data_IF_951137861847
#
_entry.id   IF_951137861847
#
_cell.length_a   1.000
_cell.length_b   1.000
_cell.length_c   1.000
_cell.angle_alpha   90.00
_cell.angle_beta   90.00
_cell.angle_gamma   90.00
#
_symmetry.space_group_name_H-M   'P 1'
#
loop_
_entity.id
_entity.type
_entity.pdbx_description
1 polymer ?
#
# COMPACT_ATOMS: atom_id res chain seq x y z
N UNK A 1 -11.59 17.67 -10.02
CA UNK A 1 -10.77 19.20 -10.15
C UNK A 1 -9.57 18.36 -9.84
N UNK A 2 -8.97 19.08 -11.46
CA UNK A 2 -7.48 18.41 -11.25
C UNK A 2 -6.90 19.14 -10.30
N UNK A 3 -5.77 18.76 -9.34
CA UNK A 3 -5.23 19.53 -8.11
C UNK A 3 -4.04 19.83 -9.64
N UNK A 4 -3.69 21.48 -9.62
CA UNK A 4 -3.00 22.10 -10.69
C UNK A 4 -1.05 21.82 -10.13
N UNK A 5 -1.32 21.22 -8.90
CA UNK A 5 0.43 20.94 -8.57
C UNK A 5 0.89 19.32 -8.53
N UNK A 6 0.09 17.95 -9.21
CA UNK A 6 0.18 17.20 -9.80
C UNK A 6 0.47 16.62 -11.48
N UNK A 7 1.75 16.09 -11.58
CA UNK A 7 1.92 16.10 -12.83
C UNK A 7 1.01 14.98 -13.64
N UNK A 8 -0.01 15.56 -14.98
CA UNK A 8 -0.45 14.47 -15.72
C UNK A 8 0.26 12.74 -16.04
N UNK A 9 0.26 11.99 -15.40
CA UNK A 9 0.58 10.90 -15.02
C UNK A 9 0.33 10.22 -16.43
N UNK A 10 -0.46 10.41 -16.62
CA UNK A 10 -1.15 9.28 -17.91
C UNK A 10 -0.93 9.85 -19.12
N UNK A 11 0.09 11.01 -19.52
CA UNK A 11 -0.01 11.45 -20.42
C UNK A 11 -0.74 12.36 -21.33
N UNK A 12 -2.09 12.53 -20.81
CA UNK A 12 -3.51 12.64 -21.69
C UNK A 12 -4.47 12.02 -21.30
N UNK A 13 -3.93 11.01 -21.14
CA UNK A 13 -4.88 9.76 -21.10
C UNK A 13 -5.59 10.48 -20.13
N UNK A 14 -6.80 10.40 -19.97
CA UNK A 14 -7.50 10.89 -19.01
C UNK A 14 -8.27 9.66 -17.67
N UNK A 15 -7.85 10.17 -16.23
CA UNK A 15 -8.22 9.13 -15.43
C UNK A 15 -9.60 7.65 -15.37
N UNK A 16 -10.47 8.18 -15.62
CA UNK A 16 -11.69 7.61 -16.42
C UNK A 16 -11.47 6.94 -17.61
N UNK A 17 -11.28 7.06 -18.78
CA UNK A 17 -9.93 6.43 -19.61
C UNK A 17 -9.43 5.28 -19.23
N UNK A 18 -8.61 5.65 -18.45
CA UNK A 18 -7.71 4.52 -18.27
C UNK A 18 -7.64 3.33 -16.94
N UNK A 19 -8.97 3.81 -16.04
CA UNK A 19 -9.78 2.92 -15.25
C UNK A 19 -11.00 2.05 -16.04
N UNK A 20 -11.25 2.78 -17.43
CA UNK A 20 -12.48 1.66 -17.97
C UNK A 20 -11.83 1.02 -18.77
N UNK A 21 -10.05 1.44 -19.53
CA UNK A 21 -10.09 0.38 -20.73
C UNK A 21 -8.49 -0.23 -20.28
N UNK A 22 -7.79 -0.12 -19.22
CA UNK A 22 -6.58 -1.03 -18.69
C UNK A 22 -6.70 -1.22 -17.77
N UNK A 23 -7.69 -0.53 -16.44
CA UNK A 23 -7.18 -0.83 -14.99
C UNK A 23 -7.41 -2.33 -14.73
N UNK A 24 -7.07 -3.25 -14.46
CA UNK A 24 -7.13 -4.41 -14.04
C UNK A 24 -7.43 -5.10 -15.64
N UNK A 25 -6.79 -4.80 -16.62
CA UNK A 25 -7.53 -5.62 -17.84
C UNK A 25 -6.32 -5.72 -18.97
N UNK A 26 -5.60 -4.86 -19.04
CA UNK A 26 -4.19 -4.48 -19.94
C UNK A 26 -3.09 -3.60 -19.98
N UNK A 27 -2.02 -3.89 -20.25
CA UNK A 27 -0.99 -3.17 -19.65
C UNK A 27 -0.97 -1.98 -20.89
N UNK A 28 -0.80 -0.65 -20.09
CA UNK A 28 -0.18 0.77 -20.92
C UNK A 28 1.47 0.97 -20.71
N UNK A 29 1.40 1.22 -22.27
CA UNK A 29 3.38 1.77 -21.69
C UNK A 29 2.65 3.34 -21.73
N UNK A 30 3.09 4.64 -20.99
CA UNK A 30 3.42 5.77 -21.19
C UNK A 30 4.59 6.37 -21.54
N UNK A 31 4.81 6.57 -22.58
CA UNK A 31 6.20 7.59 -22.89
C UNK A 31 6.49 9.01 -21.92
N UNK A 32 7.18 9.29 -21.44
CA UNK A 32 7.99 10.45 -20.25
C UNK A 32 6.09 10.91 -19.68
N UNK A 33 5.64 9.96 -19.17
CA UNK A 33 4.40 10.26 -18.58
C UNK A 33 4.86 11.31 -17.29
N UNK A 34 6.60 11.32 -17.01
CA UNK A 34 6.94 12.52 -16.14
C UNK A 34 8.27 13.20 -17.33
N UNK A 35 7.91 14.26 -18.02
CA UNK A 35 8.96 15.08 -18.73
C UNK A 35 10.29 15.47 -18.04
N UNK A 36 11.23 14.78 -18.32
CA UNK A 36 12.66 15.36 -17.97
C UNK A 36 12.94 15.03 -16.48
N UNK A 37 11.80 13.84 -16.20
CA UNK A 37 12.41 13.04 -14.86
C UNK A 37 13.79 12.94 -14.57
N UNK A 38 14.26 13.73 -13.50
CA UNK A 38 15.09 13.20 -12.09
C UNK A 38 14.69 12.11 -11.13
N UNK A 39 15.43 12.02 -11.00
CA UNK A 39 15.57 10.66 -9.82
C UNK A 39 15.04 11.65 -8.42
N UNK A 40 13.96 11.04 -7.78
CA UNK A 40 13.40 11.90 -6.33
C UNK A 40 14.12 11.21 -5.42
N UNK A 41 15.11 10.66 -5.24
CA UNK A 41 15.94 10.18 -4.03
C UNK A 41 17.48 9.83 -5.21
N UNK A 42 18.43 10.04 -4.38
CA UNK A 42 19.96 9.75 -5.00
C UNK A 42 19.87 8.50 -4.34
N UNK A 43 20.66 7.63 -4.82
CA UNK A 43 21.82 6.41 -4.58
C UNK A 43 22.18 6.58 -3.54
N UNK A 44 22.84 7.56 -2.88
CA UNK A 44 23.31 7.77 -1.76
C UNK A 44 22.10 7.70 -0.56
N UNK A 45 21.28 8.55 -0.64
CA UNK A 45 19.96 8.73 0.17
C UNK A 45 19.20 7.13 0.28
N UNK A 46 19.16 6.65 -0.32
CA UNK A 46 18.36 4.80 -1.03
C UNK A 46 19.11 4.23 -0.13
N UNK A 47 20.71 3.99 -0.25
CA UNK A 47 21.71 2.86 0.02
C UNK A 47 21.47 3.20 1.60
N UNK A 48 21.26 4.54 2.07
CA UNK A 48 21.31 4.98 3.39
C UNK A 48 19.97 4.38 4.20
N UNK A 49 18.75 4.08 3.37
CA UNK A 49 17.67 4.16 3.70
C UNK A 49 17.48 2.37 3.63
N UNK A 50 18.25 1.65 3.28
CA UNK A 50 18.26 0.59 3.23
C UNK A 50 19.20 -0.26 4.18
N UNK A 51 19.30 0.57 4.91
CA UNK A 51 20.28 0.61 6.28
C UNK A 51 19.87 0.62 7.38
N UNK A 52 18.70 1.43 7.30
CA UNK A 52 17.39 1.17 8.88
C UNK A 52 16.88 -0.25 9.24
N UNK A 53 16.90 -0.19 10.21
CA UNK A 53 16.03 -1.27 11.34
C UNK A 53 14.63 -1.21 10.89
N UNK A 54 13.62 -0.05 10.68
CA UNK A 54 12.59 0.01 10.01
C UNK A 54 12.30 -0.08 8.44
N UNK A 55 13.49 0.00 7.70
CA UNK A 55 12.79 0.07 6.32
C UNK A 55 13.55 -1.36 5.85
N UNK A 56 12.46 -2.11 5.38
CA UNK A 56 12.20 -3.08 4.01
C UNK A 56 13.15 -3.06 3.35
N UNK A 57 14.33 -4.08 3.12
CA UNK A 57 14.91 -3.84 2.10
C UNK A 57 15.66 -5.27 1.59
N UNK A 58 15.62 -5.37 0.14
CA UNK A 58 16.00 -6.82 0.05
C UNK A 58 17.43 -6.52 -1.04
N UNK A 59 17.75 -7.45 -1.24
CA UNK A 59 19.52 -7.30 -2.34
C UNK A 59 19.25 -8.60 -2.85
N UNK A 60 19.03 -8.54 -4.35
CA UNK A 60 19.43 -9.65 -4.54
C UNK A 60 20.39 -9.37 -6.14
N UNK A 61 20.95 -10.86 -6.28
CA UNK A 61 22.33 -11.13 -7.25
C UNK A 61 21.99 -11.89 -7.84
N UNK A 62 22.68 -12.31 -9.38
CA UNK A 62 22.29 -13.10 -10.22
C UNK A 62 21.88 -12.81 -11.43
N UNK A 63 21.44 -13.68 -12.32
CA UNK A 63 21.52 -13.80 -13.47
C UNK A 63 20.27 -14.95 -13.89
N UNK A 64 20.54 -16.08 -13.03
CA UNK A 64 19.82 -17.39 -12.68
C UNK A 64 20.54 -17.89 -14.63
N UNK A 65 21.47 -17.29 -15.43
CA UNK A 65 22.06 -18.23 -15.98
C UNK A 65 23.50 -18.62 -16.11
N UNK A 66 24.37 -17.82 -15.87
CA UNK A 66 25.94 -17.81 -15.36
C UNK A 66 25.90 -17.92 -14.21
N UNK A 67 25.23 -17.21 -12.96
CA UNK A 67 25.28 -16.98 -11.97
C UNK A 67 23.26 -17.39 -11.17
N UNK A 68 23.85 -18.26 -9.81
CA UNK A 68 22.76 -18.58 -9.56
C UNK A 68 21.97 -17.63 -8.90
N UNK A 69 20.09 -17.18 -8.88
CA UNK A 69 19.85 -16.40 -8.09
C UNK A 69 20.20 -16.37 -6.01
N UNK A 70 20.41 -15.28 -5.79
CA UNK A 70 20.61 -15.27 -4.38
C UNK A 70 19.72 -13.94 -4.11
N UNK A 71 19.22 -13.84 -2.60
CA UNK A 71 18.17 -13.30 -2.41
C UNK A 71 18.73 -13.02 -0.29
N UNK A 72 18.62 -11.63 -0.03
CA UNK A 72 19.25 -11.20 1.03
C UNK A 72 18.35 -10.37 1.66
N UNK A 73 17.78 -10.30 2.85
CA UNK A 73 17.46 -9.48 3.07
C UNK A 73 18.21 -8.67 4.53
N UNK A 74 17.82 -6.97 4.35
CA UNK A 74 18.04 -6.00 5.45
C UNK A 74 18.14 -5.99 6.63
N UNK A 75 18.68 -5.18 7.32
CA UNK A 75 19.17 -4.28 7.31
C UNK A 75 20.57 -4.13 6.16
N UNK A 76 21.12 -3.32 5.76
CA UNK A 76 22.80 -3.54 4.78
C UNK A 76 23.04 -2.10 5.10
N UNK A 77 24.48 -2.34 5.55
CA UNK A 77 25.54 -1.14 5.65
C UNK A 77 25.98 -1.26 4.55
N UNK A 78 26.21 -0.06 4.02
CA UNK A 78 26.97 0.23 2.33
C UNK A 78 27.87 -0.32 2.53
N UNK A 79 29.01 -1.09 3.27
CA UNK A 79 29.80 -1.83 2.76
C UNK A 79 29.62 -3.22 2.68
N UNK A 80 28.17 -3.78 2.74
CA UNK A 80 28.18 -4.88 2.49
C UNK A 80 27.34 -5.20 1.12
N UNK A 81 26.76 -4.17 0.51
CA UNK A 81 26.28 -4.01 -1.04
C UNK A 81 27.69 -4.25 -1.76
N UNK A 82 26.85 -4.25 -2.92
CA UNK A 82 27.85 -5.20 -3.99
C UNK A 82 28.77 -3.87 -4.53
N UNK A 83 30.32 -4.27 -5.23
CA UNK A 83 30.46 -2.63 -5.84
C UNK A 83 29.94 -2.29 -6.82
N UNK A 84 29.52 -1.04 -7.13
CA UNK A 84 28.70 -0.34 -8.15
C UNK A 84 29.57 -1.30 -9.50
N UNK A 85 30.09 -1.62 -9.82
CA UNK A 85 30.69 -1.99 -11.08
C UNK A 85 30.53 -3.50 -11.21
N UNK A 86 30.15 -3.92 -10.23
CA UNK A 86 29.23 -5.72 -10.15
C UNK A 86 28.50 -5.38 -11.05
N UNK A 87 28.49 -6.55 -11.77
CA UNK A 87 26.79 -6.65 -12.67
C UNK A 87 25.84 -7.65 -12.13
N UNK A 88 24.91 -7.36 -12.22
CA UNK A 88 24.35 -8.61 -11.91
C UNK A 88 23.67 -8.52 -10.32
N UNK A 89 23.22 -6.76 -9.83
CA UNK A 89 22.68 -7.19 -7.93
C UNK A 89 21.54 -6.07 -8.94
N UNK A 90 20.48 -6.21 -7.86
CA UNK A 90 19.70 -5.37 -7.82
C UNK A 90 19.29 -5.24 -6.29
N UNK A 91 19.13 -3.81 -5.40
CA UNK A 91 18.74 -3.53 -4.40
C UNK A 91 17.42 -2.93 -4.08
N UNK A 92 16.15 -3.23 -3.78
CA UNK A 92 14.69 -3.38 -3.49
C UNK A 92 14.49 -2.95 -2.01
N UNK A 93 14.05 -1.69 -2.17
CA UNK A 93 13.41 -0.57 -0.84
C UNK A 93 11.97 -0.41 -0.84
N UNK A 94 11.49 -0.76 0.26
CA UNK A 94 10.06 -1.45 0.00
C UNK A 94 9.29 -0.05 0.55
N UNK A 95 7.98 0.79 0.57
CA UNK A 95 7.79 1.91 1.29
C UNK A 95 8.57 3.07 1.66
N UNK A 96 9.68 3.56 0.39
CA UNK A 96 10.51 4.36 0.47
C UNK A 96 9.50 6.18 0.36
N UNK A 97 8.12 5.87 0.07
CA UNK A 97 7.66 7.06 0.33
C UNK A 97 7.48 7.40 2.19
N UNK A 98 7.35 6.71 2.70
CA UNK A 98 7.25 6.55 4.08
C UNK A 98 8.30 7.87 4.64
N UNK A 99 9.47 7.50 3.84
CA UNK A 99 10.91 8.01 3.93
C UNK A 99 11.44 9.23 3.63
N UNK A 100 10.31 9.91 2.14
CA UNK A 100 10.98 10.71 1.40
C UNK A 100 9.72 11.41 0.98
N UNK A 101 9.42 13.07 1.68
CA UNK A 101 8.37 13.72 0.86
C UNK A 101 7.85 13.77 -0.26
N UNK A 102 9.42 13.45 -1.27
CA UNK A 102 9.29 13.89 -3.01
C UNK A 102 8.37 12.48 -3.18
N UNK A 103 8.54 11.50 -2.75
CA UNK A 103 8.33 10.00 -3.12
C UNK A 103 6.61 10.33 -2.59
N UNK A 104 6.83 10.57 -1.19
CA UNK A 104 4.93 10.47 -0.71
C UNK A 104 4.38 11.79 -1.96
N UNK A 105 4.70 12.51 -2.61
CA UNK A 105 4.05 13.19 -3.26
C UNK A 105 4.06 12.72 -4.91
N UNK A 106 4.94 12.14 -5.07
CA UNK A 106 4.88 11.40 -6.74
C UNK A 106 3.68 10.04 -6.44
N UNK A 107 3.30 9.61 -4.97
CA UNK A 107 2.24 8.78 -4.94
C UNK A 107 0.80 9.25 -4.51
N UNK A 108 0.79 10.23 -4.48
CA UNK A 108 0.00 11.25 -4.54
C UNK A 108 -0.64 11.78 -5.72
N UNK A 109 0.13 11.46 -6.81
CA UNK A 109 -0.62 11.62 -8.39
C UNK A 109 -1.61 10.46 -8.71
N UNK A 110 -1.40 9.06 -7.77
CA UNK A 110 -2.35 8.17 -8.27
C UNK A 110 -3.27 7.95 -7.40
N UNK A 111 -3.39 9.30 -6.86
CA UNK A 111 -5.24 9.38 -5.70
C UNK A 111 -6.59 9.52 -6.82
N UNK A 112 -6.20 8.86 -7.21
CA UNK A 112 -7.49 8.85 -8.99
C UNK A 112 -7.65 7.46 -8.93
N UNK A 113 -7.22 6.90 -8.21
CA UNK A 113 -7.48 5.51 -7.61
C UNK A 113 -7.70 5.55 -5.93
N UNK A 114 -8.44 5.03 -5.05
CA UNK A 114 -8.86 5.16 -3.76
C UNK A 114 -7.58 4.80 -3.07
N UNK A 115 -7.27 5.68 -1.79
CA UNK A 115 -5.98 5.82 -0.88
C UNK A 115 -6.30 4.07 -0.51
N UNK A 116 -7.00 3.42 -0.01
CA UNK A 116 -7.51 2.18 -0.10
C UNK A 116 -6.69 0.77 -0.58
N UNK A 117 -6.95 1.71 -1.61
CA UNK A 117 -6.18 0.23 -2.98
C UNK A 117 -4.38 0.83 -2.93
N UNK A 118 -3.81 1.92 -2.96
CA UNK A 118 -2.85 2.33 -2.71
C UNK A 118 -1.89 1.49 -1.92
N UNK A 119 -0.44 0.97 -2.01
CA UNK A 119 -0.06 0.55 -1.09
C UNK A 119 1.47 1.62 -0.83
N UNK A 120 2.46 1.53 -1.76
CA UNK A 120 3.72 2.40 -1.47
C UNK A 120 4.41 2.53 -2.48
N UNK A 121 5.77 3.28 -3.04
CA UNK A 121 6.60 3.28 -3.24
C UNK A 121 7.67 2.34 -3.24
N UNK A 122 7.95 1.46 -3.62
CA UNK A 122 9.04 0.63 -3.93
C UNK A 122 10.26 1.15 -5.04
N UNK A 123 11.21 1.13 -4.36
CA UNK A 123 12.31 2.11 -5.14
C UNK A 123 13.66 0.39 -5.54
N UNK A 124 13.48 0.63 -6.46
CA UNK A 124 14.73 -0.40 -7.14
C UNK A 124 15.78 0.21 -7.55
N UNK A 125 17.37 -0.08 -7.08
CA UNK A 125 18.49 0.19 -7.90
C UNK A 125 19.01 -1.26 -8.34
N UNK A 126 19.67 -0.55 -10.18
CA UNK A 126 20.16 -2.05 -10.16
C UNK A 126 21.40 -1.71 -10.88
N UNK A 127 22.35 -2.25 -11.25
CA UNK A 127 23.90 -2.06 -11.95
C UNK A 127 23.38 -2.87 -13.12
N UNK A 128 24.43 -2.85 -14.09
CA UNK A 128 23.91 -3.43 -15.00
C UNK A 128 23.84 -5.00 -15.59
N UNK A 129 22.50 -5.46 -16.20
CA UNK A 129 22.49 -6.70 -16.07
C UNK A 129 21.56 -6.93 -14.75
N UNK A 130 21.31 -5.88 -13.88
CA UNK A 130 20.51 -6.19 -12.50
C UNK A 130 18.76 -6.63 -12.56
N UNK A 131 18.52 -7.22 -12.21
CA UNK A 131 17.00 -7.84 -12.29
C UNK A 131 16.40 -8.82 -11.08
N UNK A 132 15.42 -8.99 -10.75
CA UNK A 132 14.41 -9.90 -9.72
C UNK A 132 13.89 -11.47 -10.90
N UNK A 133 14.67 -11.50 -12.42
CA UNK A 133 13.83 -12.61 -12.85
C UNK A 133 12.74 -12.36 -13.36
N UNK A 134 12.43 -13.45 -14.31
CA UNK A 134 11.06 -13.16 -15.25
C UNK A 134 9.93 -13.50 -13.67
N UNK A 135 8.77 -13.10 -13.28
CA UNK A 135 7.66 -13.33 -12.64
C UNK A 135 6.50 -12.51 -12.73
N UNK A 136 5.39 -12.63 -11.97
CA UNK A 136 4.05 -11.63 -11.73
C UNK A 136 4.20 -11.07 -10.36
N UNK A 137 2.88 -10.17 -10.35
CA UNK A 137 2.36 -10.09 -9.23
C UNK A 137 0.74 -10.32 -9.05
N UNK A 138 0.28 -10.70 -8.06
CA UNK A 138 -1.06 -10.15 -7.67
C UNK A 138 -1.93 -9.16 -7.84
N UNK A 139 -0.99 -7.81 -7.44
CA UNK A 139 -1.42 -6.72 -7.74
C UNK A 139 -1.29 -5.69 -8.94
N UNK A 140 -1.97 -4.51 -8.91
CA UNK A 140 -1.68 -3.53 -9.76
C UNK A 140 -0.06 -3.14 -9.80
N UNK A 141 0.52 -2.45 -10.44
CA UNK A 141 1.92 -1.93 -10.49
C UNK A 141 1.79 -1.01 -11.43
N UNK A 142 2.52 0.22 -11.09
CA UNK A 142 3.08 0.96 -12.29
C UNK A 142 4.45 1.15 -11.95
N UNK A 143 4.91 1.22 -13.27
CA UNK A 143 6.90 0.83 -13.06
C UNK A 143 7.04 1.96 -13.65
N UNK A 144 7.69 3.39 -12.58
CA UNK A 144 8.09 4.39 -13.53
C UNK A 144 10.25 4.70 -13.07
N UNK A 145 10.23 4.87 -14.77
CA UNK A 145 12.02 4.64 -14.95
C UNK A 145 12.18 5.86 -14.18
N UNK A 146 12.90 6.01 -13.65
CA UNK A 146 13.41 7.46 -12.38
C UNK A 146 14.84 8.09 -13.23
N UNK A 147 15.95 6.92 -13.31
CA UNK A 147 17.00 7.03 -13.95
C UNK A 147 17.59 5.70 -14.43
N UNK A 148 18.52 6.11 -15.57
CA UNK A 148 19.23 5.65 -16.56
C UNK A 148 17.85 4.83 -17.46
N UNK A 149 18.66 3.38 -18.00
CA UNK A 149 17.19 2.47 -18.86
C UNK A 149 17.40 0.92 -18.07
N UNK A 150 15.84 0.38 -18.14
CA UNK A 150 15.57 -0.75 -17.85
C UNK A 150 14.95 -1.01 -19.18
N UNK A 151 15.46 -2.89 -19.57
CA UNK A 151 14.50 -3.41 -20.62
C UNK A 151 13.61 -3.88 -19.81
N UNK A 152 12.59 -3.93 -19.95
CA UNK A 152 11.13 -4.57 -20.00
C UNK A 152 10.80 -5.79 -21.08
N UNK A 153 10.81 -6.97 -20.60
CA UNK A 153 9.76 -7.81 -21.17
C UNK A 153 8.95 -8.25 -20.92
N UNK A 154 7.46 -8.01 -20.97
CA UNK A 154 6.00 -8.29 -21.01
C UNK A 154 5.32 -9.65 -21.45
N UNK A 155 4.48 -10.81 -20.61
CA UNK A 155 3.66 -11.55 -21.81
C UNK A 155 2.04 -12.05 -20.88
N UNK A 156 1.47 -11.75 -21.23
CA UNK A 156 -0.11 -12.90 -21.03
C UNK A 156 -0.04 -14.42 -20.65
N UNK A 157 0.82 -14.64 -20.15
CA UNK A 157 0.41 -16.17 -20.16
C UNK A 157 -0.63 -16.89 -19.32
N UNK A 158 -0.60 -18.01 -19.63
CA UNK A 158 -1.79 -18.70 -18.33
C UNK A 158 -0.92 -20.03 -17.51
N UNK A 159 0.00 -19.99 -17.96
CA UNK A 159 0.94 -20.84 -17.20
C UNK A 159 1.81 -20.05 -16.30
N UNK A 160 1.71 -19.75 -14.89
CA UNK A 160 2.65 -18.84 -14.03
C UNK A 160 2.95 -20.32 -13.01
N UNK A 161 3.13 -21.32 -13.15
CA UNK A 161 3.81 -21.96 -12.14
C UNK A 161 5.69 -21.40 -12.19
N UNK A 162 5.33 -21.62 -10.64
CA UNK A 162 6.82 -20.86 -10.41
C UNK A 162 7.82 -22.40 -10.10
N UNK A 163 9.12 -21.76 -9.97
CA UNK A 163 10.32 -22.46 -9.54
C UNK A 163 10.71 -22.77 -8.29
N UNK A 164 10.90 -24.17 -7.76
CA UNK A 164 11.36 -24.36 -6.15
C UNK A 164 12.37 -24.39 -5.67
N UNK A 165 13.66 -24.22 -6.77
CA UNK A 165 15.10 -24.41 -6.37
C UNK A 165 15.69 -22.73 -6.11
N UNK A 166 15.20 -21.96 -6.51
CA UNK A 166 14.92 -20.46 -6.23
C UNK A 166 14.73 -19.89 -4.97
N UNK A 167 15.24 -18.75 -4.82
CA UNK A 167 14.69 -18.02 -3.52
C UNK A 167 13.81 -17.21 -3.73
N UNK A 168 13.45 -16.89 -4.99
CA UNK A 168 12.74 -15.59 -5.63
C UNK A 168 11.19 -16.00 -6.16
N UNK A 169 10.40 -15.49 -6.44
CA UNK A 169 9.12 -15.77 -6.90
C UNK A 169 9.44 -16.18 -8.81
N UNK A 170 10.25 -16.78 -9.17
CA UNK A 170 10.53 -16.94 -11.05
C UNK A 170 10.05 -17.75 -11.24
N UNK A 171 8.87 -17.30 -12.32
CA UNK A 171 8.51 -18.11 -13.30
C UNK A 171 9.38 -19.33 -13.97
N UNK A 172 8.90 -20.50 -14.04
CA UNK A 172 9.38 -21.89 -14.57
C UNK A 172 9.60 -21.89 -15.73
N UNK A 173 8.56 -21.27 -16.87
CA UNK A 173 8.77 -20.20 -17.95
C UNK A 173 8.34 -19.27 -18.30
N UNK A 174 8.65 -18.37 -18.93
CA UNK A 174 8.53 -16.78 -19.17
C UNK A 174 8.37 -16.80 -21.02
N UNK A 175 7.25 -16.35 -21.23
CA UNK A 175 6.58 -15.98 -22.57
C UNK A 175 6.38 -14.81 -23.23
N UNK A 176 7.59 -14.03 -23.13
CA UNK A 176 7.33 -12.31 -23.63
C UNK A 176 6.67 -12.58 -24.68
N UNK A 177 5.84 -11.45 -25.02
CA UNK A 177 5.45 -11.26 -26.22
C UNK A 177 5.20 -9.54 -26.72
N UNK A 178 6.02 -8.74 -25.68
CA UNK A 178 6.08 -7.41 -26.03
C UNK A 178 7.66 -6.98 -25.16
N UNK A 179 8.43 -6.13 -25.39
CA UNK A 179 9.57 -6.04 -25.23
C UNK A 179 9.65 -4.10 -25.27
N UNK A 180 9.97 -3.79 -24.59
CA UNK A 180 10.00 -2.27 -24.05
C UNK A 180 11.50 -1.92 -23.62
N UNK A 181 12.35 -0.87 -24.07
CA UNK A 181 13.41 -0.22 -22.99
C UNK A 181 12.29 1.24 -22.55
N UNK A 182 12.66 1.38 -21.27
CA UNK A 182 12.13 2.29 -20.39
C UNK A 182 13.67 3.65 -20.71
N UNK A 183 13.09 4.63 -20.63
CA UNK A 183 13.72 5.71 -20.65
C UNK A 183 13.33 6.82 -19.21
N UNK A 184 14.11 7.33 -18.50
CA UNK A 184 13.47 8.62 -17.65
C UNK A 184 12.64 9.27 -17.56
N UNK A 185 10.93 9.31 -17.17
CA UNK A 185 10.47 9.78 -17.20
C UNK A 185 8.93 8.80 -17.79
N UNK A 186 9.63 7.21 -18.88
CA UNK A 186 8.64 6.66 -19.13
C UNK A 186 8.02 5.81 -18.20
N UNK A 187 6.71 5.19 -17.82
CA UNK A 187 6.43 4.50 -17.12
C UNK A 187 5.38 3.51 -17.75
N UNK A 188 5.38 2.07 -17.31
CA UNK A 188 4.62 0.98 -17.39
C UNK A 188 3.73 0.57 -16.62
N UNK A 189 2.35 0.28 -17.27
CA UNK A 189 1.20 -0.14 -16.42
C UNK A 189 1.41 -1.57 -16.27
N UNK A 190 0.84 -2.25 -15.20
CA UNK A 190 1.06 -3.99 -15.40
C UNK A 190 -0.20 -3.78 -14.91
N UNK A 191 -0.97 -4.98 -14.72
CA UNK A 191 -2.06 -5.38 -14.04
C UNK A 191 -1.71 -6.44 -13.93
N UNK A 192 -2.19 -6.86 -12.43
CA UNK A 192 -2.52 -8.68 -11.96
C UNK A 192 -2.16 -9.91 -12.63
N UNK A 193 -0.76 -10.41 -12.34
CA UNK A 193 -0.94 -12.18 -12.83
C UNK A 193 -0.20 -11.64 -14.28
N UNK A 194 0.47 -10.70 -14.99
CA UNK A 194 0.73 -10.05 -16.49
C UNK A 194 2.17 -10.65 -15.75
N UNK A 195 2.62 -11.57 -16.35
CA UNK A 195 4.07 -11.86 -16.59
C UNK A 195 5.11 -10.80 -16.80
N UNK A 196 6.19 -10.75 -16.46
CA UNK A 196 7.32 -9.68 -16.64
C UNK A 196 8.58 -9.37 -16.61
N UNK A 197 9.47 -9.04 -16.48
CA UNK A 197 10.95 -9.50 -16.04
C UNK A 197 11.53 -7.88 -16.88
N UNK A 198 12.15 -7.27 -15.37
CA UNK A 198 12.99 -6.28 -16.04
C UNK A 198 14.62 -6.41 -15.67
N UNK A 199 15.54 -5.94 -16.88
CA UNK A 199 16.97 -6.04 -16.81
C UNK A 199 17.44 -4.64 -16.85
N UNK A 200 18.04 -4.11 -15.94
CA UNK A 200 19.01 -3.32 -15.88
C UNK A 200 20.00 -3.02 -17.53
N UNK A 201 19.86 -1.86 -18.19
CA UNK A 201 20.61 -1.24 -19.11
C UNK A 201 21.51 -0.51 -18.60
N UNK A 202 22.84 -0.65 -18.15
CA UNK A 202 23.95 -0.03 -17.48
C UNK A 202 23.15 0.18 -16.12
N UNK A 203 23.42 1.22 -15.01
CA UNK A 203 23.09 1.36 -13.63
C UNK A 203 21.63 2.32 -14.16
N UNK A 204 20.40 1.68 -13.26
CA UNK A 204 19.34 2.38 -13.41
C UNK A 204 18.55 1.98 -11.80
N UNK A 205 17.78 3.26 -11.85
CA UNK A 205 16.49 3.22 -10.77
C UNK A 205 14.92 3.19 -11.15
N UNK A 206 14.10 1.85 -10.67
CA UNK A 206 12.43 2.16 -10.79
C UNK A 206 11.70 2.65 -9.43
N UNK A 207 11.03 3.17 -10.03
CA UNK A 207 9.95 3.63 -8.93
C UNK A 207 8.67 2.44 -9.41
N UNK A 208 8.49 1.74 -8.35
CA UNK A 208 7.01 0.68 -8.34
C UNK A 208 6.28 1.36 -7.16
N UNK A 209 4.99 1.93 -7.95
CA UNK A 209 3.71 2.23 -7.68
C UNK A 209 3.25 1.26 -7.21
N UNK A 210 2.81 0.46 -5.83
CA UNK A 210 1.93 -1.01 -5.84
C UNK A 210 0.49 -0.52 -5.23
N UNK A 211 -0.30 -1.81 -5.36
CA UNK A 211 -2.03 -1.21 -4.68
C UNK A 211 -1.97 -2.58 -4.44
N UNK A 212 -2.64 -2.57 -3.09
CA UNK A 212 -3.28 -3.70 -2.32
C UNK A 212 -4.06 -4.64 -3.16
N UNK A 213 -4.01 -5.78 -3.15
CA UNK A 213 -4.84 -6.61 -3.85
C UNK A 213 -5.10 -7.72 -2.96
N UNK A 214 -6.23 -7.49 -1.64
CA UNK A 214 -6.61 -8.55 -0.50
C UNK A 214 -7.58 -10.08 -1.50
N UNK A 215 -6.95 -10.75 -0.82
CA UNK A 215 -7.74 -12.00 -1.47
C UNK A 215 -9.19 -12.11 -0.33
N UNK A 216 -10.17 -12.90 -0.70
CA UNK A 216 -11.61 -13.26 -0.15
C UNK A 216 -11.29 -14.03 1.16
N UNK A 217 -10.15 -14.94 1.58
CA UNK A 217 -10.24 -15.42 2.62
C UNK A 217 -9.47 -14.77 3.19
N UNK A 218 -8.40 -14.32 2.85
CA UNK A 218 -7.40 -13.12 3.82
C UNK A 218 -8.25 -11.67 4.16
N UNK A 219 -9.30 -11.23 3.75
CA UNK A 219 -10.07 -10.61 3.51
C UNK A 219 -11.20 -11.05 5.35
N UNK A 220 -11.74 -12.66 4.79
CA UNK A 220 -12.64 -12.43 5.44
C UNK A 220 -12.06 -13.46 7.07
N UNK A 221 -10.90 -13.72 6.92
CA UNK A 221 -10.56 -14.43 8.32
C UNK A 221 -10.22 -12.92 9.19
N UNK A 222 -9.46 -12.25 9.00
CA UNK A 222 -9.25 -10.24 9.37
C UNK A 222 -10.56 -10.20 9.79
N UNK A 223 -11.92 -9.87 9.06
CA UNK A 223 -12.81 -9.32 9.68
C UNK A 223 -13.14 -10.25 10.34
N UNK A 224 -13.55 -11.63 10.36
CA UNK A 224 -14.09 -11.90 11.36
C UNK A 224 -13.29 -12.13 13.03
N UNK A 225 -12.06 -12.44 12.35
CA UNK A 225 -11.48 -12.09 14.28
C UNK A 225 -11.42 -10.36 14.48
N UNK A 226 -12.24 -9.51 13.91
CA UNK A 226 -12.23 -8.33 14.51
C UNK A 226 -13.15 -8.41 15.21
N UNK A 227 -14.39 -8.33 14.43
CA UNK A 227 -16.16 -8.26 14.64
C UNK A 227 -15.50 -9.44 15.97
N UNK A 228 -15.29 -10.67 16.31
CA UNK A 228 -14.97 -10.80 17.64
C UNK A 228 -14.76 -10.18 19.07
N UNK A 229 -14.03 -9.52 18.53
CA UNK A 229 -13.41 -8.20 19.56
C UNK A 229 -14.58 -6.88 19.86
N UNK A 230 -15.64 -6.84 18.97
CA UNK A 230 -16.45 -5.70 19.36
C UNK A 230 -17.71 -6.05 20.42
N UNK A 231 -18.00 -5.47 21.22
CA UNK A 231 -18.50 -5.34 21.98
C UNK A 231 -20.17 -6.08 21.85
N UNK A 232 -20.59 -6.81 22.43
CA UNK A 232 -21.83 -7.49 21.81
C UNK A 232 -23.42 -6.40 22.23
N UNK A 233 -23.71 -6.58 20.87
CA UNK A 233 -25.00 -5.67 20.74
C UNK A 233 -26.13 -6.30 21.33
N UNK A 234 -25.73 -7.39 22.21
CA UNK A 234 -27.10 -7.87 22.61
C UNK A 234 -26.46 -8.65 24.07
N UNK A 235 -27.54 -8.93 25.12
CA UNK A 235 -26.71 -9.95 26.20
C UNK A 235 -26.21 -11.13 25.67
N UNK A 236 -25.64 -12.32 25.92
CA UNK A 236 -25.42 -13.04 25.72
C UNK A 236 -26.21 -14.29 25.87
N UNK A 237 -26.64 -15.10 25.13
CA UNK A 237 -27.72 -16.12 24.97
C UNK A 237 -26.89 -17.75 25.23
N UNK A 238 -26.77 -18.35 25.98
CA UNK A 238 -26.37 -19.65 26.24
C UNK A 238 -27.25 -20.64 25.36
N UNK A 239 -26.44 -21.53 24.83
CA UNK A 239 -26.96 -22.70 24.23
C UNK A 239 -27.87 -23.45 26.01
N UNK A 240 -28.77 -24.04 25.03
CA UNK A 240 -29.99 -24.72 25.97
C UNK A 240 -30.78 -25.75 24.86
N UNK A 241 -30.64 -26.95 25.19
CA UNK A 241 -31.14 -28.22 24.80
C UNK A 241 -31.91 -29.03 25.96
N UNK A 242 -33.23 -28.69 26.67
CA UNK A 242 -33.89 -29.22 27.50
C UNK A 242 -34.41 -30.44 26.84
N UNK A 243 -34.98 -30.31 25.89
CA UNK A 243 -35.34 -31.65 25.08
C UNK A 243 -34.58 -33.03 24.78
N UNK A 244 -33.53 -32.37 24.82
CA UNK A 244 -32.39 -33.57 24.19
C UNK A 244 -32.37 -35.25 25.33
N UNK A 245 -32.83 -36.11 24.05
CA UNK A 245 -32.78 -37.33 24.72
C UNK A 245 -31.76 -38.08 24.93
N UNK A 246 -31.40 -38.99 25.73
CA UNK A 246 -30.19 -39.72 26.03
C UNK A 246 -29.48 -40.43 24.80
N UNK A 247 -28.16 -40.10 24.84
CA UNK A 247 -27.42 -40.46 24.16
C UNK A 247 -26.63 -41.94 24.08
N UNK A 248 -26.55 -42.99 23.10
CA UNK A 248 -25.58 -44.02 23.05
C UNK A 248 -24.53 -43.39 22.36
N UNK A 249 -24.36 -42.41 22.05
CA UNK A 249 -23.03 -41.72 21.28
C UNK A 249 -22.26 -40.80 21.58
N UNK A 250 -21.60 -40.59 22.97
CA UNK A 250 -21.47 -39.70 23.41
C UNK A 250 -20.29 -38.76 23.09
N UNK A 251 -20.04 -39.43 21.97
CA UNK A 251 -18.46 -38.37 21.50
C UNK A 251 -19.16 -37.95 19.95
N UNK A 252 -20.47 -37.94 19.63
CA UNK A 252 -21.30 -37.04 18.43
C UNK A 252 -21.67 -35.72 18.85
N UNK A 253 -21.29 -34.54 18.15
CA UNK A 253 -21.74 -33.17 18.83
C UNK A 253 -23.22 -33.55 18.74
N UNK A 254 -23.92 -32.72 19.38
CA UNK A 254 -25.66 -32.78 18.79
C UNK A 254 -25.78 -31.67 17.46
N UNK A 255 -26.58 -32.21 17.10
CA UNK A 255 -27.30 -31.01 15.40
C UNK A 255 -27.70 -29.71 16.25
N UNK A 256 -28.25 -30.00 17.09
CA UNK A 256 -28.99 -28.42 18.06
C UNK A 256 -27.67 -27.80 18.44
N UNK A 257 -26.31 -28.26 18.65
CA UNK A 257 -25.45 -27.18 19.02
C UNK A 257 -24.35 -26.76 17.86
N UNK A 258 -24.50 -27.33 16.82
CA UNK A 258 -24.04 -27.01 15.74
C UNK A 258 -25.33 -26.14 14.72
N UNK A 259 -26.52 -26.30 14.94
CA UNK A 259 -27.53 -25.00 14.67
C UNK A 259 -27.30 -23.90 14.83
N UNK A 260 -26.89 -23.77 16.67
CA UNK A 260 -26.23 -22.65 17.56
C UNK A 260 -25.58 -21.91 17.26
N UNK A 261 -24.48 -23.02 16.84
CA UNK A 261 -23.13 -22.24 16.81
C UNK A 261 -22.68 -21.75 15.11
N UNK A 262 -23.69 -22.42 13.85
CA UNK A 262 -24.08 -21.73 12.57
C UNK A 262 -24.99 -20.21 12.81
N UNK A 263 -25.72 -20.32 13.77
CA UNK A 263 -26.70 -18.98 14.13
C UNK A 263 -25.70 -17.97 14.65
N UNK A 264 -24.42 -18.21 15.84
CA UNK A 264 -24.45 -17.44 16.39
C UNK A 264 -23.35 -16.64 15.36
N UNK A 265 -22.68 -17.39 14.14
CA UNK A 265 -21.62 -16.67 13.18
C UNK A 265 -22.32 -16.08 12.29
N UNK A 266 -23.73 -16.41 11.73
CA UNK A 266 -24.80 -15.89 11.26
C UNK A 266 -25.28 -14.19 12.01
N UNK A 267 -24.95 -14.43 13.29
CA UNK A 267 -25.97 -13.16 13.67
C UNK A 267 -24.37 -11.99 13.69
N UNK A 268 -23.24 -12.60 13.56
CA UNK A 268 -22.05 -11.53 13.63
C UNK A 268 -22.04 -11.30 12.50
N UNK A 269 -22.20 -11.81 11.19
CA UNK A 269 -22.90 -10.95 9.78
C UNK A 269 -23.75 -10.38 9.15
N UNK A 270 -24.23 -10.24 10.42
CA UNK A 270 -26.10 -9.44 10.14
C UNK A 270 -25.59 -7.92 10.80
N UNK A 271 -24.20 -7.83 11.06
CA UNK A 271 -24.34 -6.47 11.40
C UNK A 271 -22.83 -5.21 10.56
N UNK A 272 -23.88 -5.10 9.62
CA UNK A 272 -23.04 -4.46 8.59
C UNK A 272 -22.73 -3.55 8.78
N UNK A 273 -22.61 -2.30 10.12
CA UNK A 273 -22.01 -0.93 10.82
C UNK A 273 -20.91 -1.68 10.90
N UNK A 274 -20.68 -2.79 11.64
CA UNK A 274 -19.38 -3.69 12.29
C UNK A 274 -18.38 -4.14 11.34
N UNK A 275 -19.05 -4.42 10.56
CA UNK A 275 -18.26 -5.02 9.15
C UNK A 275 -17.89 -3.93 8.63
N UNK A 276 -18.60 -2.74 8.53
CA UNK A 276 -17.64 -1.83 7.76
C UNK A 276 -16.87 -0.64 8.77
N UNK A 277 -17.11 -1.11 9.93
CA UNK A 277 -15.82 -0.48 10.94
C UNK A 277 -14.75 -0.93 10.97
N UNK A 278 -14.47 -2.50 11.12
CA UNK A 278 -13.61 -3.50 10.81
C UNK A 278 -12.81 -3.53 9.85
N UNK A 279 -13.58 -3.27 8.50
CA UNK A 279 -12.89 -3.11 7.10
C UNK A 279 -12.13 -1.51 7.05
N UNK A 280 -12.32 -0.83 7.62
CA UNK A 280 -12.46 0.71 7.59
C UNK A 280 -10.84 0.98 8.48
N UNK A 281 -10.60 0.41 9.82
CA UNK A 281 -9.97 -0.26 10.37
C UNK A 281 -8.47 -0.66 9.89
N UNK A 282 -9.02 -1.81 9.94
CA UNK A 282 -8.04 -2.60 9.00
C UNK A 282 -7.03 -2.15 7.70
N UNK A 283 -7.71 -1.32 6.78
CA UNK A 283 -7.35 -0.62 5.89
C UNK A 283 -6.60 0.32 6.39
N UNK A 284 -7.17 1.12 7.34
CA UNK A 284 -6.66 2.19 7.71
C UNK A 284 -5.10 1.82 8.67
N UNK A 285 -5.02 0.49 9.11
CA UNK A 285 -3.46 0.22 10.29
C UNK A 285 -2.11 1.09 9.17
N UNK A 286 -1.31 1.51 10.21
CA UNK A 286 -0.05 1.58 9.47
C UNK A 286 0.25 0.72 9.09
N UNK A 287 1.92 0.38 8.00
CA UNK A 287 2.27 -0.96 8.28
C UNK A 287 2.86 -1.16 9.31
N UNK A 288 3.08 -2.52 10.01
CA UNK A 288 4.17 -2.62 10.78
C UNK A 288 5.18 -2.60 11.41
N UNK A 289 6.26 -1.56 10.58
CA UNK A 289 7.75 -0.80 10.79
C UNK A 289 7.51 0.70 10.61
N UNK A 290 5.64 1.21 11.13
CA UNK A 290 5.60 2.30 11.12
C UNK A 290 5.20 2.89 12.48
N UNK A 291 6.32 3.82 13.08
CA UNK A 291 6.13 4.37 14.58
C UNK A 291 6.26 6.10 14.46
N UNK A 292 4.91 6.58 15.33
CA UNK A 292 5.17 7.68 14.87
C UNK A 292 5.38 8.07 16.38
N UNK A 293 6.54 9.73 16.38
CA UNK A 293 6.35 10.01 17.35
C UNK A 293 5.33 10.56 18.53
N UNK A 294 5.57 10.52 19.85
CA UNK A 294 4.65 11.10 20.78
C UNK A 294 5.85 12.56 20.54
N UNK A 295 4.42 13.81 20.94
CA UNK A 295 4.77 15.01 20.69
C UNK A 295 4.07 16.00 22.30
N UNK A 296 4.60 16.84 22.40
CA UNK A 296 3.81 17.49 23.48
C UNK A 296 2.49 18.36 22.86
N UNK A 297 1.07 18.32 23.30
CA UNK A 297 0.07 18.48 23.01
C UNK A 297 0.07 19.84 22.76
N UNK A 298 0.05 20.49 21.58
CA UNK A 298 -0.24 22.26 21.59
C UNK A 298 -1.41 22.88 22.42
N UNK A 299 -1.31 23.82 22.83
CA UNK A 299 -2.49 24.42 22.96
C UNK A 299 -3.67 25.09 22.15
N UNK A 300 -2.86 25.08 20.67
CA UNK A 300 -3.75 25.98 19.76
C UNK A 300 -2.96 25.17 18.34
N UNK A 301 -4.02 24.43 16.88
CA UNK A 301 -3.94 24.32 15.81
C UNK A 301 -3.80 25.36 14.93
N UNK A 302 -2.45 25.52 14.22
CA UNK A 302 -2.18 25.99 12.55
C UNK A 302 -3.17 25.31 12.18
N UNK A 303 -3.07 25.83 10.58
CA UNK A 303 -3.13 24.84 9.69
C UNK A 303 -1.81 23.95 9.66
N UNK A 304 -2.66 22.43 9.47
CA UNK A 304 -2.05 20.86 9.29
C UNK A 304 -2.29 20.40 8.27
N UNK A 305 -1.39 19.01 8.61
CA UNK A 305 -1.22 18.12 7.33
C UNK A 305 -1.12 16.64 7.74
N UNK A 306 -2.07 15.73 7.52
CA UNK A 306 -1.37 14.63 7.22
C UNK A 306 0.10 14.19 7.43
N UNK A 307 0.87 13.49 8.53
CA UNK A 307 1.89 13.32 8.15
C UNK A 307 2.17 12.21 7.31
N UNK A 308 3.32 11.66 6.60
CA UNK A 308 3.03 10.55 5.31
C UNK A 308 2.94 10.04 5.56
N UNK A 309 3.34 8.89 6.93
CA UNK A 309 2.75 7.92 7.06
C UNK A 309 1.06 7.06 7.77
N UNK A 310 0.72 8.20 8.09
CA UNK A 310 -0.57 8.35 8.75
C UNK A 310 -1.79 7.97 7.26
N UNK A 311 -2.40 7.07 7.58
CA UNK A 311 -3.39 6.50 6.69
C UNK A 311 -4.71 6.55 7.02
N UNK A 312 -5.39 7.69 6.48
CA UNK A 312 -6.99 8.21 6.95
C UNK A 312 -7.59 7.62 5.64
N UNK A 313 -8.85 7.02 6.22
CA UNK A 313 -9.63 6.94 5.10
C UNK A 313 -11.27 7.22 5.57
N UNK A 314 -12.19 7.07 5.03
CA UNK A 314 -13.91 7.13 5.82
C UNK A 314 -14.76 6.47 5.02
N UNK A 315 -15.73 6.07 5.25
CA UNK A 315 -17.58 6.07 4.60
C UNK A 315 -18.39 6.64 5.60
N UNK A 316 -19.62 6.54 4.64
CA UNK A 316 -20.56 6.80 5.06
C UNK A 316 -21.00 7.57 6.48
N UNK A 317 -20.41 6.41 7.38
CA UNK A 317 -21.10 6.81 9.11
C UNK A 317 -19.41 7.39 9.41
N UNK A 318 -18.71 6.71 9.45
CA UNK A 318 -16.92 6.39 10.49
C UNK A 318 -15.67 7.14 9.01
N UNK A 319 -14.87 7.49 9.94
CA UNK A 319 -13.77 8.30 9.62
C UNK A 319 -12.70 7.28 10.58
N UNK A 320 -11.64 6.84 9.37
CA UNK A 320 -10.73 6.16 10.05
C UNK A 320 -9.55 6.67 9.75
N UNK A 321 -8.42 6.59 11.15
CA UNK A 321 -7.06 6.81 10.89
C UNK A 321 -5.93 5.95 12.18
N UNK A 322 -5.33 5.33 10.80
CA UNK A 322 -3.94 4.42 11.69
C UNK A 322 -4.70 3.22 12.24
N UNK A 323 -6.00 2.57 12.37
CA UNK A 323 -6.46 1.96 12.84
C UNK A 323 -7.76 1.91 13.91
N UNK A 324 -7.93 3.15 13.75
CA UNK A 324 -9.02 3.75 15.09
C UNK A 324 -9.97 4.07 13.92
N UNK A 325 -11.29 4.19 14.40
CA UNK A 325 -12.53 4.66 14.13
C UNK A 325 -13.22 6.01 14.95
N UNK A 326 -13.61 6.79 14.37
CA UNK A 326 -14.64 7.64 14.88
C UNK A 326 -15.77 7.94 14.06
N UNK A 327 -17.13 7.67 14.92
CA UNK A 327 -18.61 7.80 14.16
C UNK A 327 -18.61 9.60 13.63
N UNK A 328 -18.95 10.15 12.87
CA UNK A 328 -18.80 11.34 12.51
C UNK A 328 -20.36 11.94 11.67
N UNK A 329 -20.72 12.94 12.09
CA UNK A 329 -22.09 13.62 11.07
C UNK A 329 -21.58 15.34 10.73
N UNK A 330 -22.32 15.37 10.13
CA UNK A 330 -22.73 16.91 9.98
C UNK A 330 -21.14 17.48 9.14
N UNK A 331 -21.05 19.03 9.74
CA UNK A 331 -20.01 19.27 9.57
C UNK A 331 -18.36 18.86 10.06
N UNK A 332 -18.87 18.22 11.08
CA UNK A 332 -17.27 17.63 11.38
C UNK A 332 -17.26 16.31 10.43
N UNK A 333 -17.81 15.39 10.05
CA UNK A 333 -17.93 14.63 9.36
C UNK A 333 -17.55 14.86 7.80
N UNK A 334 -17.87 15.77 7.39
CA UNK A 334 -17.41 16.89 6.07
C UNK A 334 -15.93 17.63 6.53
N UNK A 335 -15.60 18.08 7.76
CA UNK A 335 -14.01 18.77 8.04
C UNK A 335 -13.42 17.49 7.82
N UNK A 336 -13.42 16.14 8.33
CA UNK A 336 -12.51 15.43 8.43
C UNK A 336 -12.25 14.13 6.90
N UNK A 337 -13.42 13.84 6.48
CA UNK A 337 -13.50 13.85 5.05
C UNK A 337 -12.64 14.50 4.09
N UNK A 338 -12.57 15.91 4.03
CA UNK A 338 -11.93 17.29 3.34
C UNK A 338 -10.44 16.86 3.91
N UNK A 339 -9.70 16.79 5.06
CA UNK A 339 -8.22 16.48 5.93
C UNK A 339 -8.17 14.83 5.25
N UNK A 340 -8.72 13.96 4.84
CA UNK A 340 -8.60 12.57 4.40
C UNK A 340 -8.49 12.87 2.69
N UNK A 341 -9.27 13.39 2.10
CA UNK A 341 -9.12 14.02 0.74
C UNK A 341 -8.15 14.91 0.73
N UNK A 342 -8.32 15.88 0.81
CA UNK A 342 -7.02 16.43 0.76
C UNK A 342 -5.20 16.44 1.23
N UNK A 343 -5.42 15.91 2.61
CA UNK A 343 -4.24 15.41 2.96
C UNK A 343 -4.03 16.95 4.29
N UNK A 344 -4.82 17.62 4.23
CA UNK A 344 -4.58 19.29 4.75
C UNK A 344 -5.76 20.07 5.00
N UNK A 345 -5.61 20.92 6.14
CA UNK A 345 -6.58 21.77 6.42
C UNK A 345 -5.99 22.66 6.63
N UNK A 346 -6.60 24.20 6.26
CA UNK A 346 -6.27 25.53 6.15
C UNK A 346 -6.56 26.24 7.53
N UNK A 347 -6.58 27.14 7.97
CA UNK A 347 -6.46 27.63 9.41
C UNK A 347 -8.04 27.79 9.39
N UNK A 348 -8.80 28.23 7.85
CA UNK A 348 -9.95 28.59 7.64
C UNK A 348 -11.64 27.62 8.28
N UNK A 349 -10.12 26.06 7.94
CA UNK A 349 -11.60 25.13 7.87
C UNK A 349 -11.67 24.68 9.76
N UNK A 350 -9.97 24.68 10.10
CA UNK A 350 -10.29 24.61 11.05
C UNK A 350 -11.00 25.55 12.42
N UNK A 351 -11.71 26.73 11.79
CA UNK A 351 -12.07 27.60 12.53
C UNK A 351 -13.98 27.05 12.68
N UNK A 352 -14.12 26.22 11.83
CA UNK A 352 -15.58 25.78 11.34
C UNK A 352 -15.59 24.17 12.63
N UNK A 353 -14.53 23.66 13.16
CA UNK A 353 -14.54 22.33 13.68
C UNK A 353 -15.29 22.62 15.04
N UNK A 354 -16.00 21.50 15.36
CA UNK A 354 -16.26 21.61 17.10
C UNK A 354 -15.64 21.63 18.12
N UNK A 355 -15.79 21.83 19.30
CA UNK A 355 -14.90 21.47 20.12
C UNK A 355 -14.26 20.01 20.00
N UNK A 356 -15.17 19.28 19.93
CA UNK A 356 -15.02 18.02 20.10
C UNK A 356 -13.80 17.09 19.27
N UNK A 357 -13.99 18.29 17.53
CA UNK A 357 -13.21 17.59 16.66
C UNK A 357 -11.97 18.18 16.89
N UNK A 358 -11.79 19.90 16.79
CA UNK A 358 -10.14 19.98 17.70
C UNK A 358 -9.49 19.31 18.68
N UNK A 359 -10.40 18.75 19.67
CA UNK A 359 -9.66 18.14 20.74
C UNK A 359 -9.14 16.59 20.30
N UNK A 360 -9.44 16.54 19.20
CA UNK A 360 -9.31 15.11 18.21
C UNK A 360 -8.24 15.68 17.51
N UNK A 361 -8.18 16.39 16.88
CA UNK A 361 -7.03 16.60 16.16
C UNK A 361 -5.78 17.59 17.15
N UNK A 362 -6.07 17.97 18.35
CA UNK A 362 -4.96 17.73 19.09
C UNK A 362 -4.28 16.64 19.52
N UNK A 363 -5.27 15.91 20.09
CA UNK A 363 -4.63 14.35 20.24
C UNK A 363 -3.93 13.47 19.11
N UNK A 364 -4.76 13.80 17.95
CA UNK A 364 -3.64 13.12 16.86
C UNK A 364 -2.58 13.87 16.40
N UNK A 365 -2.49 15.14 16.43
CA UNK A 365 -0.69 16.23 16.35
C UNK A 365 -0.47 15.47 17.78
N UNK A 366 -0.97 14.90 18.85
CA UNK A 366 0.03 14.45 20.05
C UNK A 366 0.71 13.20 19.41
N UNK A 367 0.00 12.60 19.15
CA UNK A 367 0.33 11.38 18.60
C UNK A 367 1.08 11.37 17.42
N UNK A 368 1.68 12.38 16.95
CA UNK A 368 2.65 12.32 15.57
C UNK A 368 1.76 12.07 14.31
N UNK A 369 0.59 12.04 14.34
CA UNK A 369 -0.56 11.71 13.13
C UNK A 369 -0.47 13.34 11.97
N UNK A 370 -0.31 14.26 12.68
CA UNK A 370 -0.74 15.52 12.16
C UNK A 370 0.53 16.09 12.21
N UNK A 371 0.87 17.25 10.98
CA UNK A 371 2.02 18.54 11.00
C UNK A 371 1.37 19.45 10.69
N UNK A 372 2.21 20.39 11.46
CA UNK A 372 2.07 21.76 10.59
C UNK A 372 2.08 21.72 8.81
N UNK A 373 1.43 22.59 8.40
CA UNK A 373 1.79 22.82 6.94
C UNK A 373 2.76 24.03 7.05
N UNK A 374 3.75 24.05 6.28
CA UNK A 374 4.22 25.00 6.09
C UNK A 374 4.06 26.15 5.92
N UNK A 375 4.36 27.60 6.93
CA UNK A 375 3.77 28.72 6.76
C UNK A 375 4.37 29.29 5.16
N UNK A 376 3.39 29.51 4.08
CA UNK A 376 3.95 30.03 2.58
C UNK A 376 4.34 31.54 3.23
N UNK A 377 5.69 32.00 2.96
CA UNK A 377 6.05 32.87 3.28
C UNK A 377 5.62 33.78 1.94
N UNK A 378 4.35 34.79 2.08
CA UNK A 378 4.13 35.58 1.43
C UNK A 378 5.28 36.20 0.71
N UNK A 379 6.19 36.55 -0.56
CA UNK A 379 6.96 37.29 -0.85
C UNK A 379 6.17 38.49 -1.41
#
# INVERSE_FOLDING_TARGET
MKNPDLPDLLAGISPHVFMRDYWQKKPLLIRQAIPHMQALVSRQALFALAGQEDVESRLVTGDGVDQPWQMQTGPFKTRQLPALKKPNWTLLVQGADLHSDALANLRRGFRFIADARLDDVMVSYASDGGGVGPHFDSYDVFLLQAHGQRRWRIGAQKNLQLRDDVPLKILSQFKPTQTFLLEPGDMLYLPPHYAHEGVAVGECMTYSIGFKAETDHSLGAVLMGRLADFEPSRRAVHYSDPDQLPTRQPGRIPAALQAFARSSISQLLQRDADIRCALGEWLSEPKPQVWFENRTRPRHLSAVRLDRKTQMLYDQDFVFINGDSWRCKGQDARLLRTLADQKYLELADLQTASTKVRELLLDWWAAGWLNSLPVKKVK
#
